data_IF_108271134377
#
_entry.id   IF_108271134377
#
_cell.length_a   1.000
_cell.length_b   1.000
_cell.length_c   1.000
_cell.angle_alpha   90.00
_cell.angle_beta   90.00
_cell.angle_gamma   90.00
#
_symmetry.space_group_name_H-M   'P 1'
#
loop_
_entity.id
_entity.type
_entity.pdbx_description
1 polymer ?
#
# COMPACT_ATOMS: atom_id res chain seq x y z
N UNK A 1 -15.35 0.43 11.52
CA UNK A 1 -15.47 -0.87 10.98
C UNK A 1 -14.52 -1.88 10.72
N UNK A 2 -13.42 -1.67 10.13
CA UNK A 2 -12.31 -2.76 9.74
C UNK A 2 -11.48 -3.27 11.16
N UNK A 3 -11.20 -2.59 12.19
CA UNK A 3 -10.98 -2.21 13.86
C UNK A 3 -11.77 -3.43 14.39
N UNK A 4 -13.46 -3.22 14.21
CA UNK A 4 -14.03 -3.94 14.91
C UNK A 4 -14.35 -5.27 14.07
N UNK A 5 -13.68 -5.49 13.25
CA UNK A 5 -13.94 -6.58 12.27
C UNK A 5 -13.05 -7.63 12.70
N UNK A 6 -11.56 -7.26 13.00
CA UNK A 6 -11.07 -8.21 13.59
C UNK A 6 -11.05 -9.36 14.93
N UNK A 7 -12.16 -8.91 15.55
CA UNK A 7 -12.34 -9.84 16.90
C UNK A 7 -13.48 -11.12 15.98
N UNK A 8 -14.02 -10.92 14.85
CA UNK A 8 -15.11 -11.69 13.85
C UNK A 8 -13.86 -12.97 13.76
N UNK A 9 -14.94 -13.80 13.80
CA UNK A 9 -14.57 -15.62 13.61
C UNK A 9 -13.93 -15.44 12.17
N UNK A 10 -14.80 -14.45 11.09
CA UNK A 10 -14.64 -14.36 9.94
C UNK A 10 -13.05 -13.86 9.62
N UNK A 11 -12.44 -13.25 10.26
CA UNK A 11 -11.58 -12.13 10.20
C UNK A 11 -10.05 -13.03 9.14
N UNK A 12 -9.86 -14.18 9.87
CA UNK A 12 -8.65 -14.99 9.11
C UNK A 12 -8.81 -15.52 7.34
N UNK A 13 -10.54 -15.63 7.51
CA UNK A 13 -11.09 -16.20 5.71
C UNK A 13 -11.14 -15.29 4.93
N UNK A 14 -11.61 -13.67 5.40
CA UNK A 14 -11.91 -12.67 4.78
C UNK A 14 -9.94 -12.15 4.11
N UNK A 15 -9.29 -11.69 5.46
CA UNK A 15 -7.91 -11.48 4.72
C UNK A 15 -6.89 -12.11 3.82
N UNK A 16 -7.34 -13.81 4.12
CA UNK A 16 -6.94 -14.17 3.37
C UNK A 16 -7.34 -14.45 2.03
N UNK A 17 -8.58 -14.50 1.58
CA UNK A 17 -8.98 -13.91 0.38
C UNK A 17 -9.01 -12.72 0.00
N UNK A 18 -8.93 -11.32 0.98
CA UNK A 18 -8.94 -10.14 -0.06
C UNK A 18 -8.02 -8.74 0.61
N UNK A 19 -6.93 -9.73 1.39
CA UNK A 19 -6.16 -8.18 1.77
C UNK A 19 -5.04 -8.30 0.50
N UNK A 20 -4.25 -8.95 -0.10
CA UNK A 20 -3.72 -9.00 -1.18
C UNK A 20 -4.18 -7.72 -2.27
N UNK A 21 -5.44 -8.38 -2.67
CA UNK A 21 -6.45 -7.40 -3.27
C UNK A 21 -6.54 -6.12 -2.89
N UNK A 22 -7.01 -6.05 -2.12
CA UNK A 22 -7.16 -4.95 -1.45
C UNK A 22 -6.05 -3.80 -1.22
N UNK A 23 -4.88 -4.48 -0.93
CA UNK A 23 -3.17 -3.64 -0.76
C UNK A 23 -3.39 -3.13 -2.31
N UNK A 24 -3.49 -4.35 -3.54
CA UNK A 24 -2.73 -3.59 -4.80
C UNK A 24 -4.20 -2.48 -5.07
N UNK A 25 -5.32 -2.57 -5.06
CA UNK A 25 -6.36 -2.16 -5.71
C UNK A 25 -5.77 -0.58 -5.16
N UNK A 26 -5.43 -0.52 -3.43
CA UNK A 26 -5.19 0.65 -2.88
C UNK A 26 -4.13 1.67 -3.68
N UNK A 27 -3.06 0.89 -3.91
CA UNK A 27 -1.63 1.42 -4.67
C UNK A 27 -2.26 1.56 -6.08
N UNK A 28 -2.95 0.69 -6.71
CA UNK A 28 -3.12 1.01 -7.98
C UNK A 28 -3.93 2.73 -7.99
N UNK A 29 -4.77 3.36 -7.37
CA UNK A 29 -5.52 4.36 -6.72
C UNK A 29 -4.70 5.12 -6.44
N UNK A 30 -4.06 4.88 -5.18
CA UNK A 30 -2.97 5.90 -4.35
C UNK A 30 -2.03 6.53 -5.92
N UNK A 31 -1.69 5.86 -7.07
CA UNK A 31 -0.97 6.09 -8.13
C UNK A 31 -1.70 6.69 -9.33
N UNK A 32 -2.84 6.78 -9.16
CA UNK A 32 -3.89 7.40 -10.36
C UNK A 32 -3.84 9.18 -9.81
N UNK A 33 -3.44 9.71 -10.94
CA UNK A 33 -3.78 10.85 -10.89
C UNK A 33 -4.68 11.82 -11.05
N UNK A 34 -5.85 10.80 -11.40
CA UNK A 34 -7.49 11.13 -11.20
C UNK A 34 -8.21 11.24 -9.95
N UNK A 35 -7.98 10.37 -9.06
CA UNK A 35 -8.34 9.76 -7.83
C UNK A 35 -7.92 10.44 -6.74
N UNK A 36 -8.38 11.78 -6.39
CA UNK A 36 -8.42 12.99 -5.88
C UNK A 36 -9.18 12.91 -4.49
N UNK A 37 -10.37 12.38 -4.67
CA UNK A 37 -11.46 11.76 -3.81
C UNK A 37 -10.91 10.69 -2.92
N UNK A 38 -11.02 10.75 -1.50
CA UNK A 38 -10.75 9.74 -0.94
C UNK A 38 -9.34 9.31 -0.75
N UNK A 39 -8.57 9.75 -1.10
CA UNK A 39 -6.72 9.07 -0.67
C UNK A 39 -6.67 8.98 0.52
N UNK A 40 -7.33 10.22 1.52
CA UNK A 40 -6.81 10.32 2.81
C UNK A 40 -7.48 8.99 3.25
N UNK A 41 -8.47 7.88 3.00
CA UNK A 41 -9.22 6.77 3.43
C UNK A 41 -8.41 5.61 2.42
N UNK A 42 -7.71 5.61 1.66
CA UNK A 42 -6.85 4.66 0.94
C UNK A 42 -5.75 4.76 1.72
N UNK A 43 -5.08 5.69 2.12
CA UNK A 43 -3.65 5.73 3.09
C UNK A 43 -4.19 4.96 4.44
N UNK A 44 -5.28 5.26 5.17
CA UNK A 44 -5.58 5.08 6.38
C UNK A 44 -5.88 3.54 6.16
N UNK A 45 -6.57 3.11 5.44
CA UNK A 45 -6.89 1.71 5.01
C UNK A 45 -5.90 0.90 4.70
N UNK A 46 -4.66 1.16 3.80
CA UNK A 46 -3.20 1.25 3.51
C UNK A 46 -2.59 0.29 5.28
N UNK A 47 -2.70 1.92 5.95
CA UNK A 47 -2.14 1.75 7.01
C UNK A 47 -2.34 0.26 7.89
N UNK A 48 -4.00 0.36 8.21
CA UNK A 48 -4.58 -0.48 8.83
C UNK A 48 -3.84 -2.42 8.16
N UNK A 49 -3.91 -1.95 7.03
CA UNK A 49 -3.47 -3.77 6.69
C UNK A 49 -2.05 -3.69 6.89
N UNK A 50 -1.31 -3.03 6.75
CA UNK A 50 0.23 -2.85 7.71
C UNK A 50 0.07 -3.48 9.14
N UNK A 51 -0.42 -2.86 9.61
CA UNK A 51 -0.25 -2.96 11.30
C UNK A 51 -1.23 -4.55 11.50
N UNK A 52 -2.22 -4.70 10.82
CA UNK A 52 -2.82 -5.68 11.16
C UNK A 52 -2.15 -7.42 10.87
N UNK A 53 -0.65 -7.24 9.85
CA UNK A 53 -0.02 -8.04 9.17
C UNK A 53 1.18 -8.79 10.47
N UNK A 54 1.11 -7.22 11.80
CA UNK A 54 1.85 -7.96 12.51
C UNK A 54 1.28 -8.00 14.06
N UNK A 55 -0.23 -7.98 14.11
CA UNK A 55 -1.16 -7.56 15.55
C UNK A 55 -1.08 -8.67 16.24
N UNK A 56 -0.73 -9.46 15.25
CA UNK A 56 -1.17 -11.04 16.02
C UNK A 56 -2.37 -11.53 15.72
N UNK A 57 -3.63 -10.84 15.01
CA UNK A 57 -5.04 -10.78 14.93
C UNK A 57 -5.31 -12.08 13.93
N UNK A 58 -4.22 -11.95 12.96
CA UNK A 58 -4.54 -12.70 11.78
C UNK A 58 -3.37 -13.65 12.32
N UNK A 59 -4.19 -15.42 12.62
CA UNK A 59 -3.20 -16.80 12.90
C UNK A 59 -2.95 -17.43 11.76
N UNK A 60 -3.57 -17.28 10.66
CA UNK A 60 -3.57 -18.05 9.80
C UNK A 60 -2.37 -17.67 8.55
N UNK A 61 -1.75 -18.02 7.81
CA UNK A 61 -0.59 -17.23 6.88
C UNK A 61 -2.21 -16.66 5.84
N UNK A 62 -1.04 -15.63 5.50
CA UNK A 62 -1.72 -15.03 3.81
C UNK A 62 -1.07 -15.47 3.10
N UNK A 63 -0.53 -16.48 2.59
CA UNK A 63 -0.02 -16.92 1.39
C UNK A 63 -0.16 -18.50 1.71
N UNK A 64 -0.25 -19.03 0.42
CA UNK A 64 -0.35 -20.28 0.34
C UNK A 64 0.98 -21.12 0.20
N UNK A 65 0.54 -21.38 1.58
CA UNK A 65 2.01 -22.73 2.46
C UNK A 65 2.46 -23.91 0.96
N UNK A 66 1.78 -23.96 0.41
CA UNK A 66 1.82 -25.22 -0.79
C UNK A 66 2.74 -24.70 -1.77
N UNK A 67 2.74 -23.24 -2.10
CA UNK A 67 3.04 -23.19 -3.29
C UNK A 67 4.11 -22.05 -2.95
N UNK A 68 4.74 -21.99 -1.82
CA UNK A 68 6.02 -21.66 -1.46
C UNK A 68 7.39 -22.80 -0.87
N UNK A 69 8.27 -22.52 -1.78
CA UNK A 69 9.49 -24.08 -1.43
C UNK A 69 9.76 -23.52 0.62
N UNK A 70 9.87 -22.32 0.79
CA UNK A 70 10.23 -22.28 2.06
C UNK A 70 9.39 -21.05 2.57
N UNK A 71 8.27 -21.72 4.09
CA UNK A 71 7.20 -20.59 4.69
C UNK A 71 8.01 -19.60 5.30
N UNK A 72 7.17 -18.66 4.85
CA UNK A 72 7.39 -17.31 5.31
C UNK A 72 7.12 -17.61 7.50
N UNK A 73 8.22 -16.62 8.20
CA UNK A 73 8.17 -16.47 9.23
C UNK A 73 6.90 -16.32 9.94
N UNK A 74 6.18 -15.20 9.57
CA UNK A 74 5.21 -14.43 9.90
C UNK A 74 4.45 -14.14 9.02
N UNK A 75 3.06 -13.34 8.45
CA UNK A 75 2.18 -12.69 8.21
C UNK A 75 2.86 -11.38 7.76
N UNK A 76 3.71 -10.49 8.59
CA UNK A 76 4.60 -9.38 7.92
C UNK A 76 5.88 -9.43 7.28
N UNK A 77 6.84 -10.11 7.18
CA UNK A 77 7.26 -10.66 6.25
C UNK A 77 6.65 -10.99 4.69
N UNK A 78 5.75 -11.86 4.69
CA UNK A 78 5.06 -12.48 3.75
C UNK A 78 4.85 -11.01 2.89
N UNK A 79 3.92 -9.90 3.91
CA UNK A 79 3.47 -9.05 2.98
C UNK A 79 4.40 -7.94 2.93
N UNK A 80 5.33 -7.73 3.33
CA UNK A 80 6.94 -7.19 2.76
C UNK A 80 7.34 -7.38 1.93
N UNK A 81 7.87 -8.66 1.93
CA UNK A 81 8.47 -9.38 -0.12
C UNK A 81 7.15 -9.17 -0.47
N UNK A 82 6.19 -9.24 -0.70
CA UNK A 82 5.12 -8.89 -1.75
C UNK A 82 5.11 -7.56 -2.27
N UNK A 83 5.01 -6.85 -1.25
CA UNK A 83 4.77 -5.63 -2.04
C UNK A 83 6.31 -4.85 -2.36
N UNK A 84 7.94 -5.07 -1.81
CA UNK A 84 8.80 -5.31 -2.49
C UNK A 84 9.01 -5.66 -3.89
N UNK A 85 8.39 -6.86 -4.35
CA UNK A 85 8.00 -7.61 -5.08
C UNK A 85 7.01 -6.85 -6.47
N UNK A 86 5.84 -6.65 -6.41
CA UNK A 86 5.08 -5.41 -6.75
C UNK A 86 5.38 -4.53 -6.91
N UNK A 87 6.05 -3.55 -6.21
CA UNK A 87 7.19 -2.23 -6.52
C UNK A 87 8.01 -2.33 -7.17
N UNK A 88 9.13 -3.56 -7.38
CA UNK A 88 9.89 -3.69 -8.12
C UNK A 88 9.54 -4.41 -9.62
N UNK A 89 7.91 -4.50 -9.54
CA UNK A 89 8.03 -4.84 -11.26
C UNK A 89 7.01 -3.83 -11.45
N UNK A 90 6.12 -3.14 -10.77
CA UNK A 90 5.56 -1.90 -11.09
C UNK A 90 5.95 -0.83 -11.49
N UNK A 91 7.37 -0.41 -10.90
CA UNK A 91 8.02 0.79 -11.29
C UNK A 91 9.56 0.47 -11.61
N UNK A 92 9.30 -0.06 -12.69
CA UNK A 92 11.04 -0.60 -13.45
C UNK A 92 12.04 0.54 -13.68
N UNK A 93 11.79 1.83 -13.29
CA UNK A 93 12.65 2.98 -13.73
C UNK A 93 13.47 3.28 -12.14
N UNK A 94 12.49 2.78 -10.90
CA UNK A 94 13.26 2.55 -9.13
C UNK A 94 14.50 1.52 -9.37
N UNK A 95 15.31 1.63 -8.78
CA UNK A 95 16.70 0.85 -8.45
C UNK A 95 15.53 -0.41 -7.47
N UNK A 96 16.44 -1.44 -6.90
CA UNK A 96 15.89 -2.03 -6.33
C UNK A 96 15.98 -2.02 -4.66
N UNK A 97 17.74 -1.02 -4.44
CA UNK A 97 17.57 -0.27 -3.15
C UNK A 97 16.51 1.10 -3.24
N UNK A 98 16.08 1.84 -3.94
CA UNK A 98 15.11 2.54 -3.71
C UNK A 98 13.82 1.80 -3.62
N UNK A 99 12.97 0.66 -4.31
CA UNK A 99 12.14 0.22 -4.05
C UNK A 99 12.06 -0.52 -2.37
N UNK A 100 13.18 -1.13 -1.87
CA UNK A 100 13.75 -1.46 -0.86
C UNK A 100 13.31 -0.34 0.16
N UNK A 101 13.78 0.92 -0.07
CA UNK A 101 13.79 1.54 1.21
C UNK A 101 12.88 2.16 1.35
N UNK A 102 11.78 2.16 0.44
CA UNK A 102 10.31 2.99 0.46
C UNK A 102 9.89 1.99 1.35
N UNK A 103 9.66 0.59 0.91
CA UNK A 103 8.70 -0.10 1.52
C UNK A 103 9.29 -0.48 2.74
N UNK A 104 10.75 -0.38 3.26
CA UNK A 104 10.98 -0.44 4.37
C UNK A 104 10.37 0.96 5.30
N UNK A 105 10.59 2.12 4.32
CA UNK A 105 10.08 3.27 5.47
C UNK A 105 8.53 2.90 5.82
N UNK A 106 7.37 2.83 4.31
CA UNK A 106 6.32 2.30 4.88
C UNK A 106 6.06 2.00 5.75
N UNK A 107 6.32 0.32 5.62
CA UNK A 107 6.65 -0.76 7.41
C UNK A 107 7.18 0.11 8.53
N UNK A 108 7.99 0.45 8.42
CA UNK A 108 8.64 1.23 9.78
C UNK A 108 7.67 2.40 10.22
N UNK A 109 7.04 2.51 9.32
CA UNK A 109 6.31 4.21 9.94
C UNK A 109 4.53 3.69 10.15
N UNK A 110 4.49 2.43 9.98
CA UNK A 110 3.36 1.80 10.21
C UNK A 110 1.91 2.33 11.09
N UNK A 111 2.85 2.49 12.69
CA UNK A 111 2.22 2.79 13.69
C UNK A 111 2.43 4.42 13.80
N UNK A 112 2.80 5.23 13.22
CA UNK A 112 2.88 6.90 13.18
C UNK A 112 2.38 7.33 11.79
N UNK A 113 1.28 7.83 12.03
CA UNK A 113 0.19 7.96 10.54
C UNK A 113 0.62 9.34 10.09
N UNK A 114 1.26 10.27 10.37
CA UNK A 114 2.44 11.52 10.30
C UNK A 114 3.37 11.18 9.47
N UNK A 115 4.13 10.20 9.86
CA UNK A 115 5.50 9.42 8.93
C UNK A 115 5.16 8.82 8.04
N UNK A 116 4.17 8.04 8.18
CA UNK A 116 3.44 7.31 6.94
C UNK A 116 2.84 7.83 5.64
N UNK A 117 1.73 9.35 6.40
CA UNK A 117 1.20 9.84 5.07
C UNK A 117 2.43 10.59 3.84
N UNK A 118 3.97 10.68 4.81
CA UNK A 118 4.88 11.58 3.89
C UNK A 118 5.47 10.30 3.15
N UNK A 119 6.20 9.12 3.94
CA UNK A 119 6.59 8.29 3.03
C UNK A 119 5.30 7.97 1.58
N UNK A 120 4.21 8.06 1.62
CA UNK A 120 2.86 7.89 0.73
C UNK A 120 3.51 9.24 -0.30
N UNK A 121 3.84 10.58 0.69
CA UNK A 121 3.72 11.50 -0.60
C UNK A 121 5.03 11.67 -1.36
N UNK A 122 5.72 10.82 -0.66
CA UNK A 122 7.48 11.02 -1.20
C UNK A 122 7.11 9.89 -2.23
N UNK A 123 6.76 8.99 -2.02
CA UNK A 123 6.42 7.90 -3.27
C UNK A 123 5.59 8.26 -4.17
N UNK A 124 4.45 9.12 -4.18
CA UNK A 124 3.93 9.52 -5.26
C UNK A 124 4.67 10.50 -6.15
N UNK A 125 5.26 11.09 -5.33
CA UNK A 125 6.07 12.17 -5.98
C UNK A 125 7.70 11.68 -6.94
N UNK A 126 7.84 10.58 -6.67
CA UNK A 126 9.16 9.99 -7.44
C UNK A 126 8.29 9.45 -8.16
N UNK A 127 7.29 8.35 -8.07
CA UNK A 127 6.19 7.38 -8.88
C UNK A 127 5.88 8.70 -10.28
N UNK A 128 5.23 9.59 -10.08
CA UNK A 128 5.11 10.76 -11.54
C UNK A 128 6.61 11.25 -12.00
N UNK A 129 7.95 11.11 -11.28
CA UNK A 129 8.75 11.81 -11.87
C UNK A 129 9.25 10.50 -13.02
N UNK A 130 9.48 9.51 -12.39
CA UNK A 130 9.70 8.72 -13.66
C UNK A 130 8.76 7.85 -14.25
N UNK A 131 7.69 8.85 -14.27
CA UNK A 131 6.47 8.67 -15.40
C UNK A 131 7.18 9.35 -16.45
N UNK A 132 7.45 10.93 -16.04
CA UNK A 132 7.67 11.43 -16.89
C UNK A 132 9.08 11.20 -18.10
N UNK A 133 9.65 10.79 -17.66
CA UNK A 133 10.43 10.28 -18.12
C UNK A 133 10.35 9.24 -19.74
N UNK A 134 9.74 8.32 -19.02
CA UNK A 134 8.68 7.12 -19.99
C UNK A 134 8.24 7.80 -21.18
N UNK A 135 8.33 8.94 -22.10
CA UNK A 135 7.72 8.93 -22.67
C UNK A 135 8.15 8.76 -24.30
N UNK A 136 8.79 7.53 -23.71
CA UNK A 136 9.58 6.73 -25.44
C UNK A 136 9.67 5.50 -25.15
N UNK A 137 8.58 4.67 -24.74
CA UNK A 137 8.04 3.38 -25.90
C UNK A 137 7.81 1.96 -25.17
N UNK A 138 7.98 1.93 -23.55
CA UNK A 138 7.35 0.48 -23.15
C UNK A 138 7.45 0.56 -21.65
N UNK A 139 5.63 0.63 -21.10
CA UNK A 139 4.95 0.50 -20.20
C UNK A 139 3.48 0.44 -20.66
N UNK A 140 3.33 -1.34 -20.85
CA UNK A 140 2.24 -1.81 -21.41
C UNK A 140 1.04 -2.03 -20.12
N UNK A 141 1.48 -1.19 -18.83
CA UNK A 141 0.33 -1.23 -17.80
C UNK A 141 0.10 0.30 -18.18
N UNK A 142 0.92 0.84 -18.27
CA UNK A 142 0.54 2.35 -18.47
C UNK A 142 -0.56 3.03 -19.67
N UNK A 143 -0.13 2.47 -20.71
CA UNK A 143 -1.35 2.71 -21.48
C UNK A 143 -3.19 2.26 -21.15
N UNK A 144 -2.97 1.32 -20.44
CA UNK A 144 -4.24 1.01 -19.76
C UNK A 144 -4.53 2.15 -18.51
N UNK A 145 -4.11 3.27 -18.26
CA UNK A 145 -4.01 3.80 -17.00
C UNK A 145 -4.13 5.39 -17.73
N UNK A 146 -3.55 5.67 -18.90
CA UNK A 146 -3.59 6.94 -19.81
C UNK A 146 -4.89 7.35 -20.30
N UNK A 147 -5.33 6.45 -20.82
CA UNK A 147 -6.32 6.28 -21.97
C UNK A 147 -8.11 7.04 -20.74
N UNK A 148 -7.73 7.16 -19.71
CA UNK A 148 -8.78 7.42 -18.73
C UNK A 148 -9.37 8.68 -18.03
N UNK A 149 -8.38 9.78 -18.75
CA UNK A 149 -8.61 11.33 -18.30
C UNK A 149 -7.22 12.14 -17.53
N UNK A 150 -7.08 13.09 -17.75
CA UNK A 150 -6.45 14.09 -17.32
C UNK A 150 -7.28 15.12 -16.18
N UNK A 151 -6.34 15.61 -15.31
CA UNK A 151 -6.13 16.44 -14.70
C UNK A 151 -6.13 16.96 -13.28
N UNK A 152 -5.36 18.09 -12.66
CA UNK A 152 -4.08 17.78 -11.89
C UNK A 152 -4.08 18.48 -10.90
N UNK A 153 -5.35 19.02 -10.17
CA UNK A 153 -5.12 20.36 -9.08
C UNK A 153 -5.93 20.09 -7.43
N UNK A 154 -5.50 18.78 -6.92
CA UNK A 154 -6.59 18.30 -5.33
C UNK A 154 -5.85 17.46 -4.41
N UNK A 155 -4.34 18.54 -4.33
CA UNK A 155 -3.60 17.71 -3.41
C UNK A 155 -3.56 18.58 -2.14
N UNK A 156 -4.15 19.84 -1.68
CA UNK A 156 -4.37 20.66 -0.84
C UNK A 156 -5.62 21.58 -0.09
N UNK A 157 -6.09 20.26 1.18
CA UNK A 157 -6.40 20.65 1.92
C UNK A 157 -6.40 19.93 3.61
N UNK A 158 -5.42 20.78 3.98
CA UNK A 158 -4.88 19.77 5.12
C UNK A 158 -5.55 20.27 6.83
N UNK A 159 -6.81 20.62 6.61
CA UNK A 159 -7.37 21.27 7.85
C UNK A 159 -8.85 20.46 8.05
N UNK A 160 -8.21 19.63 8.91
CA UNK A 160 -9.43 18.35 9.48
C UNK A 160 -8.55 17.26 9.46
N UNK A 161 -7.59 16.68 10.74
CA UNK A 161 -7.72 15.37 11.20
C UNK A 161 -6.92 15.35 12.31
N UNK A 162 -7.33 15.81 13.50
CA UNK A 162 -7.27 15.44 14.76
C UNK A 162 -8.59 14.25 15.08
N UNK A 163 -8.37 13.37 15.96
CA UNK A 163 -9.27 12.21 16.03
C UNK A 163 -8.88 11.25 14.86
N UNK A 164 -8.40 9.82 15.65
CA UNK A 164 -8.11 9.26 17.02
C UNK A 164 -6.69 8.90 16.70
N UNK A 165 -5.00 9.61 17.19
CA UNK A 165 -4.26 8.63 16.87
C UNK A 165 -4.51 7.93 18.48
N UNK A 166 -3.57 6.54 18.17
CA UNK A 166 -2.92 5.83 19.21
C UNK A 166 -3.57 6.34 20.35
N UNK A 167 -4.35 5.69 21.72
CA UNK A 167 -4.01 5.88 22.99
C UNK A 167 -4.79 4.85 23.59
N UNK A 168 -4.54 3.03 24.06
CA UNK A 168 -4.54 3.07 25.73
C UNK A 168 -6.12 1.95 25.34
N UNK A 169 -5.62 1.02 25.49
CA UNK A 169 -5.16 0.01 26.78
C UNK A 169 -4.55 -1.19 26.35
#
# INVERSE_FOLDING_TARGET
MLKNFQASEFCNQFYWTHCLTIKQEIFAVLTDTLHKAGLKLHVLVLQHLLCLAESGSLTEPLWDVSAVPYPYPNNAMFVHEYTTKLFGTSFPNMTATEVTQLVNGLFESRNDLSTFKNHIRDFLVQSKEFSAQVNKGKCQLLLALLNLLGDESALIDDREITLTACNQD
#
